data_IF_657720504844
#
_entry.id   IF_657720504844
#
_cell.length_a   1.000
_cell.length_b   1.000
_cell.length_c   1.000
_cell.angle_alpha   90.00
_cell.angle_beta   90.00
_cell.angle_gamma   90.00
#
_symmetry.space_group_name_H-M   'P 1'
#
loop_
_entity.id
_entity.type
_entity.pdbx_description
1 polymer ?
#
# COMPACT_ATOMS: atom_id res chain seq x y z
N UNK A 1 -4.25 -5.72 10.38
CA UNK A 1 -3.10 -5.00 10.29
C UNK A 1 -3.24 -4.02 9.48
N UNK A 2 -4.65 -3.86 9.02
CA UNK A 2 -4.70 -2.52 8.23
C UNK A 2 -5.67 -1.19 9.17
N UNK A 3 -5.33 -0.11 9.60
CA UNK A 3 -6.38 0.47 9.90
C UNK A 3 -8.05 0.45 9.65
N UNK A 4 -9.31 0.03 10.76
CA UNK A 4 -10.32 0.14 10.70
C UNK A 4 -10.75 1.72 9.99
N UNK A 5 -12.08 1.21 8.78
CA UNK A 5 -12.50 2.81 8.12
C UNK A 5 -12.97 3.33 9.28
N UNK A 6 -13.53 3.03 10.12
CA UNK A 6 -14.18 4.12 11.04
C UNK A 6 -13.35 4.95 11.87
N UNK A 7 -12.66 4.93 11.51
CA UNK A 7 -10.86 5.65 12.05
C UNK A 7 -10.83 6.63 10.85
N UNK A 8 -11.40 6.83 10.02
CA UNK A 8 -11.18 7.48 8.81
C UNK A 8 -11.43 8.85 8.86
N UNK A 9 -10.63 10.12 9.10
CA UNK A 9 -11.12 11.55 9.41
C UNK A 9 -11.53 12.42 8.80
N UNK A 10 -10.85 12.08 7.29
CA UNK A 10 -10.89 12.87 6.29
C UNK A 10 -11.08 12.21 4.93
N UNK A 11 -12.40 12.61 3.70
CA UNK A 11 -12.99 12.38 2.89
C UNK A 11 -11.94 11.66 1.94
N UNK A 12 -11.85 10.40 0.92
CA UNK A 12 -11.65 10.29 -0.01
C UNK A 12 -11.37 10.87 -1.25
N UNK A 13 -11.07 11.67 -1.58
CA UNK A 13 -11.29 12.42 -3.02
C UNK A 13 -9.50 12.65 -3.60
N UNK A 14 -9.76 13.13 -4.91
CA UNK A 14 -8.20 13.12 -5.69
C UNK A 14 -7.33 13.78 -5.27
N UNK A 15 -7.31 15.08 -4.68
CA UNK A 15 -6.50 15.85 -3.59
C UNK A 15 -6.19 15.43 -2.55
N UNK A 16 -6.99 14.61 -1.71
CA UNK A 16 -6.19 14.07 -0.70
C UNK A 16 -5.20 12.69 -0.89
N UNK A 17 -5.87 12.33 -2.25
CA UNK A 17 -4.91 10.89 -2.59
C UNK A 17 -3.95 11.07 -3.16
N UNK A 18 -3.97 12.23 -3.81
CA UNK A 18 -2.78 13.10 -5.02
C UNK A 18 -1.25 13.72 -3.22
N UNK A 19 -2.27 14.12 -2.43
CA UNK A 19 -1.05 14.73 -1.38
C UNK A 19 -0.60 13.69 -0.66
N UNK A 20 -1.00 11.97 -0.35
CA UNK A 20 -0.75 11.16 0.41
C UNK A 20 0.64 10.78 -1.03
N UNK A 21 0.35 10.35 -2.18
CA UNK A 21 1.00 10.07 -3.11
C UNK A 21 2.48 10.92 -3.03
N UNK A 22 2.20 12.22 -3.03
CA UNK A 22 3.50 13.38 -3.01
C UNK A 22 4.34 13.38 -1.93
N UNK A 23 3.26 13.06 -0.65
CA UNK A 23 3.82 13.08 0.28
C UNK A 23 4.74 11.71 0.66
N UNK A 24 5.02 10.59 0.23
CA UNK A 24 5.42 9.58 0.14
C UNK A 24 6.15 8.85 -0.79
N UNK A 25 6.20 9.71 -1.82
CA UNK A 25 6.84 9.08 -3.08
C UNK A 25 7.28 10.37 -4.08
N UNK A 26 7.23 11.63 -3.75
CA UNK A 26 8.30 12.36 -4.49
C UNK A 26 9.82 12.28 -4.37
N UNK A 27 10.19 11.57 -3.45
CA UNK A 27 11.58 11.62 -3.74
C UNK A 27 12.11 10.16 -3.70
N UNK A 28 11.33 9.33 -4.33
CA UNK A 28 11.49 8.06 -4.64
C UNK A 28 11.32 8.73 -6.55
N UNK A 29 12.41 7.30 -7.11
CA UNK A 29 12.66 7.24 -8.47
C UNK A 29 10.97 6.20 -9.46
N UNK A 30 10.09 6.57 -8.76
CA UNK A 30 8.55 6.12 -9.44
C UNK A 30 8.11 6.50 -10.38
N UNK A 31 7.64 6.02 -11.44
CA UNK A 31 6.21 6.68 -11.84
C UNK A 31 5.08 6.68 -11.45
N UNK A 32 4.40 7.51 -10.53
CA UNK A 32 3.33 7.85 -10.13
C UNK A 32 1.89 8.16 -11.14
N UNK A 33 1.89 7.98 -12.34
CA UNK A 33 0.83 8.16 -13.43
C UNK A 33 -0.33 6.84 -13.03
N UNK A 34 -1.43 7.64 -13.47
CA UNK A 34 -2.47 6.47 -13.15
C UNK A 34 -2.68 6.02 -11.92
N UNK A 35 -2.16 6.48 -10.49
CA UNK A 35 -1.96 6.13 -9.08
C UNK A 35 -3.49 6.41 -8.35
N UNK A 36 -3.70 7.94 -8.69
CA UNK A 36 -4.70 8.46 -8.17
C UNK A 36 -6.19 7.79 -8.57
N UNK A 37 -6.02 7.70 -10.22
CA UNK A 37 -7.49 7.15 -10.72
C UNK A 37 -7.21 5.78 -10.50
N UNK A 38 -6.48 4.73 -10.21
CA UNK A 38 -6.37 3.33 -9.66
C UNK A 38 -7.00 3.14 -8.13
N UNK A 39 -6.80 4.28 -7.32
CA UNK A 39 -7.08 4.64 -5.59
C UNK A 39 -8.43 4.20 -5.94
N UNK A 40 -9.01 5.80 -6.68
CA UNK A 40 -10.21 6.15 -7.15
C UNK A 40 -11.13 4.88 -7.09
N UNK A 41 -10.98 4.25 -8.57
CA UNK A 41 -11.91 3.73 -9.38
C UNK A 41 -11.88 2.25 -9.36
N UNK A 42 -10.79 1.67 -9.02
CA UNK A 42 -10.17 0.48 -8.95
C UNK A 42 -10.14 -0.08 -8.00
N UNK A 43 -9.80 1.01 -6.42
CA UNK A 43 -10.03 0.16 -5.14
C UNK A 43 -11.19 1.26 -4.37
N UNK A 44 -12.31 1.19 -4.78
CA UNK A 44 -13.19 1.93 -4.34
C UNK A 44 -13.76 1.57 -2.62
N UNK A 45 -13.21 -0.22 -2.79
CA UNK A 45 -13.31 -0.34 -1.15
C UNK A 45 -12.75 -0.04 0.24
N UNK A 46 -11.35 0.69 -0.37
CA UNK A 46 -10.20 1.11 0.72
C UNK A 46 -10.93 2.57 0.80
N UNK A 47 -10.82 2.98 1.95
CA UNK A 47 -10.73 4.33 2.96
C UNK A 47 -9.62 5.17 2.65
N UNK A 48 -9.88 6.60 2.69
CA UNK A 48 -8.23 7.10 3.11
C UNK A 48 -7.62 6.71 4.01
N UNK A 49 -7.76 6.84 5.39
CA UNK A 49 -6.68 6.40 6.28
C UNK A 49 -5.91 5.13 5.83
N UNK A 50 -6.30 4.08 5.06
CA UNK A 50 -6.29 2.56 4.92
C UNK A 50 -5.07 3.16 3.71
N UNK A 51 -5.56 3.75 2.50
CA UNK A 51 -4.57 4.04 1.51
C UNK A 51 -3.47 5.09 2.24
N UNK A 52 -3.47 5.88 2.57
CA UNK A 52 -2.20 6.28 3.66
C UNK A 52 -1.37 5.01 4.32
N UNK A 53 -2.23 4.38 5.14
CA UNK A 53 -1.47 3.37 6.02
C UNK A 53 -0.63 2.30 4.96
N UNK A 54 -1.17 1.70 3.65
CA UNK A 54 -0.44 1.43 2.33
C UNK A 54 0.70 1.90 2.04
N UNK A 55 0.28 3.52 1.27
CA UNK A 55 1.94 4.46 0.81
C UNK A 55 2.57 4.15 2.07
N UNK A 56 2.52 4.74 3.43
CA UNK A 56 3.73 4.72 4.26
C UNK A 56 4.29 3.19 4.26
N UNK A 57 3.93 1.99 4.30
CA UNK A 57 3.97 0.89 4.04
C UNK A 57 5.02 0.44 2.97
N UNK A 58 4.30 1.19 1.58
CA UNK A 58 5.27 1.06 0.52
C UNK A 58 6.16 1.91 0.60
N UNK A 59 6.57 3.31 0.91
CA UNK A 59 7.93 3.79 1.10
C UNK A 59 9.17 3.27 2.17
N UNK A 60 8.08 2.87 3.19
CA UNK A 60 9.20 2.23 4.59
C UNK A 60 9.90 0.67 3.66
N UNK A 61 9.15 0.17 2.96
CA UNK A 61 9.46 -1.55 2.02
C UNK A 61 10.12 -1.25 0.78
N UNK A 62 10.46 -0.05 0.72
CA UNK A 62 10.38 0.18 -1.03
C UNK A 62 12.37 -0.09 -1.23
N UNK A 63 13.14 0.24 -0.69
CA UNK A 63 14.68 -0.27 -0.63
C UNK A 63 14.88 -1.41 -0.10
N UNK A 64 14.38 -2.06 0.15
CA UNK A 64 14.26 -3.49 0.99
C UNK A 64 13.33 -4.44 0.13
N UNK A 65 12.10 -4.44 -0.53
CA UNK A 65 11.22 -5.02 -0.62
C UNK A 65 11.57 -4.95 -2.07
N UNK A 66 10.79 -3.58 -2.87
CA UNK A 66 10.41 -3.32 -4.14
C UNK A 66 11.34 -3.45 -4.65
N UNK A 67 12.39 -2.52 -4.91
CA UNK A 67 14.05 -2.28 -5.49
C UNK A 67 14.57 -3.33 -5.75
N UNK A 68 15.04 -4.00 -5.22
CA UNK A 68 16.26 -5.48 -5.30
C UNK A 68 14.89 -6.16 -6.30
N UNK A 69 13.98 -6.43 -6.23
CA UNK A 69 13.24 -7.57 -6.96
C UNK A 69 12.30 -6.99 -8.07
N UNK A 70 12.55 -5.55 -8.35
CA UNK A 70 11.92 -4.78 -9.58
C UNK A 70 12.57 -4.19 -10.58
N UNK A 71 12.80 -4.27 -11.99
CA UNK A 71 13.84 -3.52 -12.88
C UNK A 71 12.99 -2.70 -13.65
N UNK A 72 14.27 -1.51 -13.66
CA UNK A 72 13.79 -0.31 -14.60
C UNK A 72 13.04 1.27 -13.90
N UNK A 73 11.96 1.35 -14.69
CA UNK A 73 11.17 2.31 -13.51
C UNK A 73 10.44 1.47 -13.16
N UNK A 74 9.72 1.91 -12.02
CA UNK A 74 8.90 0.91 -11.40
C UNK A 74 7.41 2.24 -10.80
N UNK A 75 6.46 1.02 -11.59
CA UNK A 75 5.20 1.86 -11.65
C UNK A 75 4.56 1.83 -10.07
N UNK A 76 4.08 3.34 -9.35
CA UNK A 76 3.45 2.92 -7.89
C UNK A 76 2.72 1.79 -8.19
N UNK A 77 1.31 1.95 -9.49
CA UNK A 77 0.26 1.24 -9.24
C UNK A 77 0.59 -0.43 -9.19
N UNK A 78 2.06 -0.86 -9.74
CA UNK A 78 2.09 -2.03 -9.30
C UNK A 78 2.59 -2.09 -7.89
N UNK A 79 3.17 -1.14 -7.32
CA UNK A 79 3.49 -1.22 -5.75
C UNK A 79 2.21 -1.73 -5.17
N UNK A 80 1.26 -0.38 -5.18
CA UNK A 80 -0.37 -0.30 -4.84
C UNK A 80 -0.73 -1.91 -4.79
N UNK A 81 -1.16 -2.53 -6.45
CA UNK A 81 -0.90 -4.04 -6.89
C UNK A 81 -0.52 -4.70 -5.64
N UNK A 82 0.22 -4.85 -5.32
CA UNK A 82 1.29 -6.21 -4.42
C UNK A 82 0.92 -5.91 -3.40
N UNK A 83 0.57 -4.18 -2.46
CA UNK A 83 0.32 -4.57 -0.74
C UNK A 83 -0.95 -4.54 -0.97
N UNK A 84 -1.95 -4.32 -1.90
CA UNK A 84 -3.58 -4.63 -1.55
C UNK A 84 -3.30 -5.64 -1.36
N UNK A 85 -3.01 -6.52 -2.36
CA UNK A 85 -3.35 -8.24 -1.96
C UNK A 85 -2.95 -8.31 -1.02
N UNK A 86 -0.97 -8.19 -0.56
CA UNK A 86 -1.01 -8.89 0.67
C UNK A 86 -1.67 -8.36 1.58
N UNK A 87 -2.39 -7.45 1.75
CA UNK A 87 -3.37 -6.66 3.07
C UNK A 87 -4.64 -6.70 3.22
N UNK A 88 -5.01 -7.18 1.69
CA UNK A 88 -6.43 -7.11 2.22
C UNK A 88 -7.36 -8.52 1.66
N UNK A 89 -6.23 -9.29 1.01
CA UNK A 89 -6.69 -10.78 0.19
C UNK A 89 -6.26 -11.52 0.78
N UNK A 90 -7.03 -12.85 0.90
CA UNK A 90 -6.21 -14.04 0.61
C UNK A 90 -5.47 -14.62 0.43
N UNK A 91 -4.22 -15.12 0.53
CA UNK A 91 -3.22 -15.67 0.17
C UNK A 91 -3.61 -16.82 -1.55
N UNK A 92 -4.67 -17.50 -1.33
CA UNK A 92 -5.28 -18.26 -2.94
C UNK A 92 -6.15 -17.14 -3.44
N UNK A 93 -6.43 -16.11 -3.11
CA UNK A 93 -6.89 -15.08 -4.29
C UNK A 93 -5.77 -14.17 -5.00
N UNK A 94 -4.66 -14.17 -4.83
CA UNK A 94 -3.46 -13.67 -5.49
C UNK A 94 -3.09 -14.26 -6.70
N UNK A 95 -2.70 -13.18 -7.57
CA UNK A 95 -2.81 -13.45 -8.88
C UNK A 95 -1.60 -13.04 -9.42
N UNK A 96 -1.06 -13.98 -10.96
CA UNK A 96 0.19 -13.12 -11.47
C UNK A 96 1.53 -14.13 -11.07
N UNK A 97 2.51 -13.81 -11.71
CA UNK A 97 3.75 -14.93 -11.90
C UNK A 97 4.15 -15.43 -10.38
N UNK A 98 5.25 -16.24 -10.55
CA UNK A 98 6.05 -16.71 -9.00
C UNK A 98 6.76 -15.46 -8.43
N UNK A 99 7.25 -14.88 -9.16
CA UNK A 99 8.14 -13.73 -8.62
C UNK A 99 7.32 -12.53 -8.01
N UNK A 100 5.95 -12.58 -8.49
CA UNK A 100 5.04 -11.28 -7.92
C UNK A 100 4.32 -11.63 -6.63
N UNK A 101 3.93 -12.96 -6.61
CA UNK A 101 3.76 -13.57 -5.26
C UNK A 101 4.44 -14.28 -4.12
N UNK A 102 5.79 -13.98 -4.83
CA UNK A 102 6.78 -14.28 -3.79
C UNK A 102 6.98 -12.63 -2.97
N UNK A 103 7.10 -11.24 -4.00
CA UNK A 103 7.14 -10.04 -3.54
C UNK A 103 5.81 -9.45 -2.55
N UNK A 104 4.73 -10.28 -3.04
CA UNK A 104 3.54 -9.96 -2.42
C UNK A 104 3.49 -10.81 -0.90
N UNK A 105 4.40 -11.84 -1.10
CA UNK A 105 4.12 -12.19 0.68
C UNK A 105 5.14 -11.44 1.31
N UNK A 106 6.85 -11.45 0.88
CA UNK A 106 8.15 -10.59 1.48
C UNK A 106 7.49 -9.24 1.70
N UNK A 107 6.69 -8.46 1.02
CA UNK A 107 6.04 -7.28 1.86
C UNK A 107 4.89 -7.35 3.01
N UNK A 108 4.03 -8.55 2.90
CA UNK A 108 3.43 -8.68 4.08
C UNK A 108 4.10 -9.27 5.03
N UNK A 109 5.39 -10.10 4.78
CA UNK A 109 5.87 -10.31 6.23
C UNK A 109 6.63 -9.16 6.88
N UNK A 110 6.91 -8.06 6.20
CA UNK A 110 7.96 -6.89 6.32
C UNK A 110 6.50 -5.89 7.35
N UNK A 111 5.61 -5.91 6.75
CA UNK A 111 4.30 -5.05 7.48
C UNK A 111 3.82 -6.02 8.55
N UNK A 112 3.82 -7.03 8.65
CA UNK A 112 3.96 -7.88 10.24
C UNK A 112 4.99 -7.75 11.20
N UNK A 113 6.07 -8.14 10.54
CA UNK A 113 7.81 -7.50 11.67
C UNK A 113 7.50 -5.62 12.05
N UNK A 114 7.12 -4.98 11.30
CA UNK A 114 7.21 -3.48 11.83
C UNK A 114 6.00 -2.97 12.03
N UNK A 115 4.82 -3.70 12.07
CA UNK A 115 4.37 -2.50 12.83
C UNK A 115 3.21 -3.75 13.61
N UNK A 116 3.96 -2.91 15.12
CA UNK A 116 3.80 -3.94 16.47
C UNK A 116 2.42 -2.99 16.70
N UNK A 117 1.47 -4.15 17.13
CA UNK A 117 0.49 -4.00 17.90
C UNK A 117 -0.84 -2.73 17.44
N UNK A 118 -1.38 -3.02 16.32
CA UNK A 118 -2.09 -2.33 15.42
C UNK A 118 -3.61 -2.25 16.78
N UNK A 119 -3.71 -3.65 17.85
CA UNK A 119 -4.53 -3.48 18.79
C UNK A 119 -4.32 -2.72 20.03
N UNK A 120 -3.34 -2.20 19.99
CA UNK A 120 -2.94 -0.47 20.91
C UNK A 120 -3.78 0.57 20.81
N UNK A 121 -3.73 1.02 19.45
CA UNK A 121 -5.00 1.99 18.67
C UNK A 121 -6.41 1.47 19.14
N UNK A 122 -6.67 0.19 19.28
CA UNK A 122 -8.05 -0.51 19.17
C UNK A 122 -8.17 -0.63 20.57
N UNK A 123 -7.45 -0.65 21.98
CA UNK A 123 -7.22 -0.88 22.78
C UNK A 123 -7.49 0.40 23.76
N UNK A 124 -6.85 1.72 23.29
CA UNK A 124 -7.08 2.92 23.62
C UNK A 124 -8.14 4.52 23.27
N UNK A 125 -8.44 4.04 22.38
CA UNK A 125 -9.83 4.62 21.59
C UNK A 125 -11.13 3.84 21.88
#
# INVERSE_FOLDING_TARGET
MIPKKKLNIYPKNDTNIQAIIEYYFTELELNTEGAVEYLMNEKTSLELNQIQFICRKINEGYLNIFRPNLKGIIELKNLLSYSVDALTKNKTEWNGSKNRIRITQEFLDFVKQTEINIDYLEKNN
#
